data_IF_488070019942
#
_entry.id   IF_488070019942
#
_cell.length_a   1.000
_cell.length_b   1.000
_cell.length_c   1.000
_cell.angle_alpha   90.00
_cell.angle_beta   90.00
_cell.angle_gamma   90.00
#
_symmetry.space_group_name_H-M   'P 1'
#
loop_
_entity.id
_entity.type
_entity.pdbx_description
1 polymer ?
#
# COMPACT_ATOMS: atom_id res chain seq x y z
N UNK A 1 -8.38 15.94 -3.39
CA UNK A 1 -7.81 14.63 -4.55
C UNK A 1 -6.91 13.61 -3.32
N UNK A 2 -5.92 14.31 -3.05
CA UNK A 2 -4.73 13.75 -1.60
C UNK A 2 -5.21 13.33 -0.71
N UNK A 3 -6.55 13.68 0.28
CA UNK A 3 -6.92 13.07 1.42
C UNK A 3 -7.75 11.84 0.99
N UNK A 4 -8.35 11.79 -0.11
CA UNK A 4 -9.18 10.53 -1.09
C UNK A 4 -8.16 9.29 -0.63
N UNK A 5 -7.40 9.71 -1.81
CA UNK A 5 -5.92 8.94 -2.24
C UNK A 5 -5.88 8.12 -0.79
N UNK A 6 -4.74 8.84 0.21
CA UNK A 6 -4.44 8.40 1.53
C UNK A 6 -5.44 7.65 2.13
N UNK A 7 -7.01 7.92 1.97
CA UNK A 7 -7.94 7.22 2.38
C UNK A 7 -8.09 5.57 1.66
N UNK A 8 -8.18 5.87 0.43
CA UNK A 8 -8.69 4.32 -0.36
C UNK A 8 -7.00 3.47 -0.32
N UNK A 9 -5.99 4.40 -0.32
CA UNK A 9 -4.64 3.14 -0.49
C UNK A 9 -4.53 3.34 0.95
N UNK A 10 -4.31 3.61 2.26
CA UNK A 10 -4.71 3.19 3.55
C UNK A 10 -5.39 2.25 3.86
N UNK A 11 -6.90 2.10 3.55
CA UNK A 11 -7.04 1.34 3.42
C UNK A 11 -7.20 -0.20 3.01
N UNK A 12 -6.68 0.20 1.40
CA UNK A 12 -5.97 -1.38 0.76
C UNK A 12 -5.06 -1.59 1.59
N UNK A 13 -4.50 -0.52 2.38
CA UNK A 13 -3.32 -1.42 3.04
C UNK A 13 -3.60 -2.09 4.48
N UNK A 14 -4.04 -1.63 4.80
CA UNK A 14 -4.73 -2.28 6.01
C UNK A 14 -5.44 -3.66 5.76
N UNK A 15 -6.31 -3.59 4.52
CA UNK A 15 -7.02 -4.88 4.45
C UNK A 15 -5.85 -5.87 3.98
N UNK A 16 -5.10 -5.57 3.30
CA UNK A 16 -4.22 -6.59 2.86
C UNK A 16 -3.06 -6.61 3.88
N UNK A 17 -2.60 -6.29 4.90
CA UNK A 17 -1.96 -6.62 5.62
C UNK A 17 -2.80 -7.52 7.06
N UNK A 18 -3.92 -7.17 7.34
CA UNK A 18 -5.04 -8.32 8.35
C UNK A 18 -4.64 -9.72 7.42
N UNK A 19 -4.74 -9.21 5.95
CA UNK A 19 -4.81 -10.84 5.43
C UNK A 19 -3.89 -11.38 5.59
N UNK A 20 -2.79 -10.80 4.91
CA UNK A 20 -1.30 -11.39 5.03
C UNK A 20 -0.39 -11.53 7.06
N UNK A 21 -1.48 -10.99 7.89
CA UNK A 21 -0.77 -11.74 8.95
C UNK A 21 -1.79 -12.95 9.14
N UNK A 22 -3.12 -12.79 8.79
CA UNK A 22 -3.72 -13.85 9.85
C UNK A 22 -3.77 -15.46 8.83
N UNK A 23 -4.20 -14.87 7.45
CA UNK A 23 -4.03 -16.09 6.43
C UNK A 23 -3.14 -16.02 5.48
N UNK A 24 -1.99 -16.28 5.46
CA UNK A 24 -0.48 -15.56 4.75
C UNK A 24 -0.85 -17.23 3.55
N UNK A 25 -1.38 -18.08 3.49
CA UNK A 25 -1.59 -18.69 2.34
C UNK A 25 -2.69 -18.75 1.30
N UNK A 26 -3.86 -17.92 1.91
CA UNK A 26 -4.82 -17.85 1.10
C UNK A 26 -4.28 -16.65 0.63
N UNK A 27 -3.14 -15.69 1.22
CA UNK A 27 -2.43 -14.65 0.36
C UNK A 27 -1.83 -15.16 -0.74
N UNK A 28 -0.86 -16.27 -0.36
CA UNK A 28 0.17 -16.68 -1.90
C UNK A 28 -0.58 -17.42 -2.09
N UNK A 29 -1.93 -18.29 -2.47
CA UNK A 29 -2.81 -18.90 -3.82
C UNK A 29 -3.24 -17.81 -4.12
N UNK A 30 -4.47 -16.89 -3.38
CA UNK A 30 -4.92 -15.76 -3.68
C UNK A 30 -4.07 -15.02 -5.07
N UNK A 31 -2.76 -14.72 -4.94
CA UNK A 31 -1.67 -14.52 -5.83
C UNK A 31 -1.46 -15.54 -7.21
N UNK A 32 -1.74 -16.69 -7.35
CA UNK A 32 -1.58 -17.69 -7.85
C UNK A 32 -0.02 -18.59 -7.61
N UNK A 33 0.66 -18.09 -6.25
CA UNK A 33 1.69 -18.85 -5.94
C UNK A 33 1.19 -19.96 -6.04
N UNK A 34 2.63 -21.17 -5.31
CA UNK A 34 2.54 -22.54 -5.46
C UNK A 34 2.36 -22.59 -3.85
N UNK A 35 2.02 -23.59 -3.39
CA UNK A 35 2.54 -24.03 -1.89
C UNK A 35 3.66 -23.58 -1.20
N UNK A 36 3.45 -22.67 -0.27
CA UNK A 36 4.47 -21.93 0.44
C UNK A 36 5.00 -22.72 1.87
N UNK A 37 6.33 -22.49 2.28
CA UNK A 37 7.01 -23.02 2.95
C UNK A 37 6.87 -22.30 4.39
N UNK A 38 7.44 -22.79 5.50
CA UNK A 38 7.23 -21.89 6.86
C UNK A 38 8.06 -20.35 6.65
N UNK A 39 9.48 -20.58 6.08
CA UNK A 39 9.79 -19.49 6.01
C UNK A 39 9.22 -18.49 4.88
N UNK A 40 8.63 -18.71 4.08
CA UNK A 40 8.10 -17.68 3.12
C UNK A 40 6.97 -17.37 3.82
N UNK A 41 5.74 -18.29 4.27
CA UNK A 41 4.74 -17.70 5.03
C UNK A 41 5.16 -16.73 5.92
N UNK A 42 6.22 -16.92 6.86
CA UNK A 42 6.52 -16.31 7.62
C UNK A 42 6.99 -14.97 7.38
N UNK A 43 7.80 -14.44 6.15
CA UNK A 43 7.93 -13.60 5.82
C UNK A 43 6.79 -12.33 5.14
N UNK A 44 6.08 -13.43 4.61
CA UNK A 44 4.36 -12.83 4.09
C UNK A 44 3.49 -12.11 5.57
N UNK A 45 3.75 -12.59 6.45
CA UNK A 45 3.80 -11.83 8.03
C UNK A 45 4.06 -10.88 8.41
N UNK A 46 5.36 -10.67 7.76
CA UNK A 46 6.20 -9.91 8.65
C UNK A 46 5.93 -8.47 7.35
N UNK A 47 5.89 -9.01 5.93
CA UNK A 47 5.22 -7.95 5.22
C UNK A 47 4.05 -7.57 5.36
N UNK A 48 2.92 -8.46 6.27
CA UNK A 48 1.78 -8.34 6.41
C UNK A 48 1.53 -6.98 7.69
N UNK A 49 2.40 -7.02 8.93
CA UNK A 49 2.69 -6.29 9.88
C UNK A 49 3.22 -4.98 8.65
N UNK A 50 4.10 -4.96 8.49
CA UNK A 50 4.63 -3.47 7.42
C UNK A 50 3.22 -2.77 6.41
N UNK A 51 2.60 -3.63 6.25
CA UNK A 51 1.71 -3.25 5.16
C UNK A 51 0.28 -2.39 6.16
N UNK A 52 -0.04 -3.62 7.03
CA UNK A 52 -1.18 -2.52 8.07
C UNK A 52 -0.63 -1.45 8.67
N UNK A 53 0.71 -1.97 9.13
CA UNK A 53 1.85 -0.44 10.03
C UNK A 53 1.40 0.91 9.04
N UNK A 54 1.52 0.51 8.03
CA UNK A 54 1.59 1.96 6.86
C UNK A 54 0.42 2.23 6.25
N UNK A 55 -0.59 1.31 6.50
CA UNK A 55 -2.04 1.87 6.02
C UNK A 55 -2.23 2.80 7.35
N UNK A 56 -2.51 1.84 9.01
CA UNK A 56 -2.67 2.83 9.94
C UNK A 56 -2.03 3.96 9.86
N UNK A 57 -0.85 3.59 9.57
CA UNK A 57 -0.09 5.26 10.09
C UNK A 57 -0.71 6.05 9.06
N UNK A 58 -0.91 6.20 7.59
CA UNK A 58 -1.50 6.50 6.71
C UNK A 58 -2.73 7.34 7.38
N UNK A 59 -3.77 6.42 7.76
CA UNK A 59 -5.06 6.84 8.18
C UNK A 59 -4.94 7.78 9.42
N UNK A 60 -4.14 7.56 10.10
CA UNK A 60 -4.09 8.20 11.23
C UNK A 60 -3.46 9.54 10.94
N UNK A 61 -2.25 9.73 10.34
CA UNK A 61 -2.01 10.77 9.66
C UNK A 61 -2.57 12.35 8.84
N UNK A 62 -4.14 11.05 8.11
CA UNK A 62 -4.80 11.80 7.57
C UNK A 62 -6.11 12.27 8.41
N UNK A 63 -6.53 11.42 9.44
CA UNK A 63 -7.64 12.25 10.55
C UNK A 63 -6.92 12.72 11.59
N UNK A 64 -6.05 12.79 11.69
CA UNK A 64 -5.12 14.04 12.79
C UNK A 64 -4.66 15.15 11.79
N UNK A 65 -4.26 15.54 11.01
CA UNK A 65 -4.31 16.84 9.87
C UNK A 65 -5.51 17.35 9.59
N UNK A 66 -6.90 16.05 9.67
CA UNK A 66 -7.98 16.87 9.74
C UNK A 66 -8.56 17.68 10.96
N UNK A 67 -8.15 17.03 11.99
CA UNK A 67 -8.20 17.16 13.49
C UNK A 67 -7.37 18.59 13.70
N UNK A 68 -6.53 18.61 13.80
CA UNK A 68 -5.35 19.56 14.35
C UNK A 68 -5.71 21.47 13.90
N UNK A 69 -6.69 21.47 13.25
CA UNK A 69 -6.96 22.90 12.21
C UNK A 69 -6.27 23.46 12.21
N UNK A 70 -4.84 23.84 12.73
CA UNK A 70 -3.65 24.42 12.05
C UNK A 70 -3.22 23.74 10.40
N UNK A 71 -3.66 24.45 9.95
CA UNK A 71 -3.38 24.23 8.12
C UNK A 71 -1.80 24.16 8.37
N UNK A 72 -1.06 24.49 8.67
CA UNK A 72 0.65 24.18 8.30
C UNK A 72 0.71 22.98 9.18
N UNK A 73 0.34 22.22 10.23
CA UNK A 73 0.64 21.19 11.29
C UNK A 73 0.09 20.07 10.03
N UNK A 74 -1.28 20.31 9.82
CA UNK A 74 -2.10 19.50 8.64
C UNK A 74 -1.33 19.58 7.22
N UNK A 75 -0.76 20.53 7.12
CA UNK A 75 -0.47 20.54 5.36
C UNK A 75 0.91 19.27 5.74
N UNK A 76 1.63 19.85 6.82
CA UNK A 76 2.99 18.34 6.75
C UNK A 76 2.67 17.12 6.89
N UNK A 77 1.92 16.50 7.69
CA UNK A 77 1.72 15.29 8.22
C UNK A 77 0.48 14.84 7.23
N UNK A 78 -0.02 15.24 6.55
CA UNK A 78 -1.05 14.84 5.79
C UNK A 78 -0.55 14.76 4.40
N UNK A 79 0.48 15.57 4.04
CA UNK A 79 1.74 15.23 2.87
C UNK A 79 2.97 14.79 3.21
N UNK A 80 3.17 14.09 4.49
CA UNK A 80 4.15 13.07 4.79
C UNK A 80 3.74 11.46 4.25
N UNK A 81 2.03 11.22 4.70
CA UNK A 81 1.14 9.98 4.78
C UNK A 81 1.04 10.28 2.99
N UNK A 82 0.91 11.40 2.15
CA UNK A 82 0.72 10.70 0.75
C UNK A 82 1.92 10.43 0.21
N UNK A 83 3.34 10.96 0.97
CA UNK A 83 4.11 11.11 -0.14
C UNK A 83 4.97 9.42 0.59
N UNK A 84 4.57 9.16 1.40
CA UNK A 84 4.88 7.96 2.11
C UNK A 84 4.45 6.38 1.12
N UNK A 85 2.95 6.50 1.13
CA UNK A 85 2.21 5.85 0.40
C UNK A 85 2.67 6.27 -1.19
N UNK A 86 2.89 7.18 -1.82
CA UNK A 86 3.07 7.96 -3.30
C UNK A 86 4.35 6.66 -3.31
N UNK A 87 5.61 6.84 -2.69
CA UNK A 87 6.68 6.14 -2.71
C UNK A 87 6.44 4.42 -2.48
N UNK A 88 5.76 4.13 -1.75
CA UNK A 88 5.33 2.56 -1.66
C UNK A 88 4.83 2.23 -2.84
N UNK A 89 3.75 2.85 -3.04
CA UNK A 89 3.22 2.62 -4.52
C UNK A 89 3.98 2.48 -5.25
N UNK A 90 4.47 3.33 -5.69
CA UNK A 90 5.76 3.51 -7.29
C UNK A 90 6.54 2.00 -7.07
N UNK A 91 7.06 2.06 -6.21
CA UNK A 91 8.48 0.96 -5.68
C UNK A 91 7.37 -0.56 -5.47
N UNK A 92 6.55 -0.27 -5.35
CA UNK A 92 5.91 -1.76 -5.57
C UNK A 92 5.34 -2.26 -6.51
N UNK A 93 4.50 -1.53 -7.36
CA UNK A 93 4.21 -2.15 -8.78
C UNK A 93 5.35 -2.45 -9.50
N UNK A 94 6.37 -2.05 -9.94
CA UNK A 94 7.50 -2.72 -10.45
C UNK A 94 8.07 -4.07 -10.13
N UNK A 95 8.29 -4.18 -8.45
CA UNK A 95 8.07 -5.21 -7.73
C UNK A 95 7.22 -6.07 -8.00
N UNK A 96 6.03 -5.70 -8.07
CA UNK A 96 5.09 -6.69 -8.31
C UNK A 96 4.95 -7.34 -10.26
N UNK A 97 5.16 -6.50 -10.85
CA UNK A 97 4.88 -7.05 -12.04
C UNK A 97 6.03 -7.36 -12.72
N UNK A 98 7.33 -7.02 -11.98
CA UNK A 98 8.65 -8.18 -12.45
C UNK A 98 8.51 -9.93 -12.16
N UNK A 99 7.76 -9.86 -10.78
CA UNK A 99 7.63 -10.88 -10.55
C UNK A 99 6.26 -11.58 -10.90
N UNK A 100 5.60 -11.38 -11.30
CA UNK A 100 4.13 -11.39 -12.72
C UNK A 100 4.77 -11.92 -13.43
N UNK A 101 6.02 -11.26 -14.47
CA UNK A 101 6.88 -11.66 -15.67
C UNK A 101 7.51 -13.18 -15.72
N UNK A 102 8.12 -13.79 -14.12
CA UNK A 102 9.09 -14.11 -14.29
C UNK A 102 7.75 -15.49 -13.68
N UNK A 103 6.81 -15.73 -13.09
CA UNK A 103 5.79 -16.56 -12.20
C UNK A 103 4.62 -16.51 -13.29
N UNK A 104 4.35 -15.66 -14.57
CA UNK A 104 3.05 -15.81 -15.10
C UNK A 104 1.78 -15.70 -14.16
N UNK A 105 1.97 -14.84 -12.74
CA UNK A 105 1.25 -14.84 -11.42
C UNK A 105 -0.11 -13.66 -12.47
N UNK A 106 -1.24 -13.93 -12.03
CA UNK A 106 -2.53 -13.04 -12.33
C UNK A 106 -3.01 -12.19 -11.04
N UNK A 107 -2.21 -12.78 -9.95
CA UNK A 107 -2.64 -11.56 -8.94
C UNK A 107 -1.56 -10.76 -8.64
N UNK A 108 -0.09 -11.26 -9.23
CA UNK A 108 0.76 -10.13 -8.92
C UNK A 108 0.69 -9.12 -10.03
N UNK A 109 -0.10 -9.18 -11.31
CA UNK A 109 -0.07 -8.78 -12.75
C UNK A 109 -1.20 -7.57 -12.08
N UNK A 110 -2.48 -8.25 -11.00
CA UNK A 110 -3.48 -7.47 -10.83
C UNK A 110 -3.08 -6.27 -9.21
N UNK A 111 -2.18 -7.39 -9.07
CA UNK A 111 -1.36 -6.03 -7.49
C UNK A 111 -0.70 -4.95 -7.96
N UNK A 112 0.12 -5.68 -9.25
CA UNK A 112 1.20 -4.64 -9.81
C UNK A 112 0.60 -3.16 -10.71
N UNK A 113 -0.53 -3.51 -11.21
CA UNK A 113 -1.49 -2.52 -11.86
C UNK A 113 -2.21 -1.65 -10.84
N UNK A 114 -2.54 -2.03 -9.83
CA UNK A 114 -3.39 -1.75 -8.90
C UNK A 114 -2.22 -0.22 -8.15
N UNK A 115 -0.96 -0.75 -7.46
CA UNK A 115 -0.08 0.08 -7.02
C UNK A 115 0.39 0.34 -8.50
N UNK A 116 0.55 0.76 -9.25
CA UNK A 116 0.98 1.57 -10.37
C UNK A 116 -0.05 2.45 -10.58
N UNK A 117 -1.56 2.38 -11.18
CA UNK A 117 -2.58 3.55 -10.90
C UNK A 117 -2.48 4.10 -9.55
N UNK A 118 -2.25 3.72 -8.57
CA UNK A 118 -2.60 4.63 -7.05
C UNK A 118 -1.01 5.70 -7.39
N UNK A 119 0.11 4.85 -7.40
CA UNK A 119 1.13 6.00 -7.29
C UNK A 119 1.19 6.55 -8.50
N UNK A 120 0.78 6.32 -9.73
CA UNK A 120 0.30 8.30 -10.56
C UNK A 120 0.01 8.64 -10.29
N UNK A 121 -1.62 8.42 -9.70
CA UNK A 121 -2.75 9.21 -8.77
C UNK A 121 -1.92 10.16 -8.17
N UNK A 122 -1.06 9.24 -7.06
CA UNK A 122 -0.78 10.76 -6.00
C UNK A 122 0.59 11.25 -6.21
N UNK A 123 1.09 10.84 -7.83
CA UNK A 123 2.22 12.12 -8.27
C UNK A 123 1.44 12.79 -9.00
N UNK A 124 0.29 12.86 -9.55
CA UNK A 124 -0.60 13.56 -9.97
C UNK A 124 -0.73 14.56 -8.68
N UNK A 125 -1.56 13.79 -8.12
CA UNK A 125 -2.22 14.81 -6.98
C UNK A 125 -1.33 15.92 -6.35
N UNK A 126 0.43 14.95 -5.97
CA UNK A 126 0.92 16.08 -5.76
C UNK A 126 1.35 16.96 -6.46
N UNK A 127 1.85 16.55 -7.46
CA UNK A 127 1.92 17.52 -8.67
C UNK A 127 1.26 19.02 -8.81
N UNK A 128 0.05 18.58 -9.00
CA UNK A 128 -0.65 19.44 -9.31
C UNK A 128 -1.62 20.11 -8.40
N UNK A 129 -0.67 19.94 -6.44
CA UNK A 129 -0.92 20.55 -5.90
C UNK A 129 0.02 21.80 -5.56
N UNK A 130 1.35 21.64 -6.39
CA UNK A 130 2.18 22.77 -6.66
C UNK A 130 1.95 23.69 -7.77
#
# INVERSE_FOLDING_TARGET
MVPLLVLISGCVEVLFGVSAILMPAIVVSGVGGPQADLATLSLIRLLGVATFGLGVGALLGRNWAIATGDHAMAYGLGSYAAISLAIYNILAAPVLLFGALQTGSQGLWAGGALHGVIGLLFVVALVRRH
#
